data_IF_723625355598
#
_entry.id   IF_723625355598
#
_cell.length_a   1.000
_cell.length_b   1.000
_cell.length_c   1.000
_cell.angle_alpha   90.00
_cell.angle_beta   90.00
_cell.angle_gamma   90.00
#
_symmetry.space_group_name_H-M   'P 1'
#
loop_
_entity.id
_entity.type
_entity.pdbx_description
1 polymer ?
#
# COMPACT_ATOMS: atom_id res chain seq x y z
N UNK A 1 17.80 -8.53 6.74
CA UNK A 1 16.57 -9.12 5.01
C UNK A 1 15.25 -8.02 5.62
N UNK A 2 14.93 -7.15 4.78
CA UNK A 2 13.96 -6.50 5.19
C UNK A 2 12.49 -7.08 4.95
N UNK A 3 11.47 -7.42 5.93
CA UNK A 3 10.36 -7.28 5.67
C UNK A 3 9.12 -6.79 5.18
N UNK A 4 8.75 -6.65 4.13
CA UNK A 4 7.70 -5.66 3.68
C UNK A 4 6.57 -5.97 4.83
N UNK A 5 6.33 -4.97 4.85
CA UNK A 5 4.69 -4.93 6.10
C UNK A 5 3.21 -4.93 5.10
N UNK A 6 3.66 -4.47 4.01
CA UNK A 6 2.27 -5.01 2.62
C UNK A 6 2.64 -5.38 1.38
N UNK A 7 3.28 -6.24 1.46
CA UNK A 7 4.30 -7.11 0.03
C UNK A 7 3.25 -6.51 -0.86
N UNK A 8 1.83 -7.32 -0.74
CA UNK A 8 0.78 -6.83 -2.21
C UNK A 8 1.17 -5.45 -2.85
N UNK A 9 0.68 -4.37 -1.28
CA UNK A 9 0.33 -2.80 -2.07
C UNK A 9 1.68 -2.23 -2.54
N UNK A 10 3.25 -3.12 -1.67
CA UNK A 10 4.09 -2.10 -2.47
C UNK A 10 4.72 -3.05 -4.16
N UNK A 11 4.27 -4.33 -4.35
CA UNK A 11 4.29 -4.61 -5.56
C UNK A 11 3.42 -4.03 -6.38
N UNK A 12 2.20 -4.16 -6.27
CA UNK A 12 1.25 -3.52 -7.10
C UNK A 12 1.51 -2.21 -7.21
N UNK A 13 1.66 -1.25 -6.19
CA UNK A 13 2.61 0.36 -6.72
C UNK A 13 3.47 0.35 -7.47
N UNK A 14 4.83 -0.84 -7.52
CA UNK A 14 5.65 -0.40 -8.45
C UNK A 14 5.70 -1.16 -9.92
N UNK A 15 4.73 -2.20 -9.89
CA UNK A 15 3.73 -2.75 -11.33
C UNK A 15 3.39 -1.67 -11.36
N UNK A 16 2.41 -0.72 -11.35
CA UNK A 16 1.85 0.38 -12.04
C UNK A 16 2.54 1.66 -12.29
N UNK A 17 3.93 1.59 -11.87
CA UNK A 17 4.97 2.63 -12.26
C UNK A 17 4.64 3.71 -11.29
N UNK A 18 3.98 3.46 -10.34
CA UNK A 18 3.34 4.86 -8.81
C UNK A 18 4.60 5.08 -8.26
N UNK A 19 5.10 6.40 -8.01
CA UNK A 19 6.39 6.52 -6.82
C UNK A 19 5.27 6.99 -5.37
N UNK A 20 6.09 6.87 -4.51
CA UNK A 20 5.24 7.18 -2.83
C UNK A 20 4.65 8.71 -2.92
N UNK A 21 5.81 9.63 -3.86
CA UNK A 21 4.91 10.93 -3.90
C UNK A 21 3.71 10.97 -4.35
N UNK A 22 3.14 10.15 -5.68
CA UNK A 22 2.30 10.15 -6.05
C UNK A 22 1.25 9.78 -5.64
N UNK A 23 1.28 8.32 -5.07
CA UNK A 23 0.17 7.77 -4.02
C UNK A 23 0.11 8.70 -2.71
N UNK A 24 1.07 9.36 -2.27
CA UNK A 24 0.79 10.09 -1.09
C UNK A 24 -0.33 11.46 -1.53
N UNK A 25 -0.43 11.65 -3.28
CA UNK A 25 -0.74 12.80 -3.18
C UNK A 25 -2.03 12.60 -3.26
N UNK A 26 -2.49 11.03 -3.78
CA UNK A 26 -4.02 10.62 -4.27
C UNK A 26 -4.73 10.52 -3.12
N UNK A 27 -3.63 10.25 -2.07
CA UNK A 27 -4.37 10.25 -0.59
C UNK A 27 -4.35 11.53 0.06
N UNK A 28 -3.73 12.01 -0.28
CA UNK A 28 -3.76 13.71 0.87
C UNK A 28 -2.95 13.98 1.86
N UNK A 29 -1.99 12.97 1.70
CA UNK A 29 -1.25 13.20 2.56
C UNK A 29 0.35 13.77 2.64
N UNK A 30 1.69 13.64 3.24
CA UNK A 30 2.94 13.90 2.61
C UNK A 30 3.29 12.84 2.16
N UNK A 31 4.24 12.94 1.33
CA UNK A 31 4.93 11.16 0.84
C UNK A 31 5.90 11.29 2.37
N UNK A 32 6.03 11.76 3.34
CA UNK A 32 6.72 10.98 4.57
C UNK A 32 5.64 9.99 5.06
N UNK A 33 4.43 10.55 5.45
CA UNK A 33 3.81 9.78 6.13
C UNK A 33 3.20 8.93 4.97
N UNK A 34 3.19 8.92 4.35
CA UNK A 34 2.70 7.64 3.21
C UNK A 34 4.16 6.94 3.32
N UNK A 35 5.14 7.16 3.56
CA UNK A 35 6.21 5.95 3.52
C UNK A 35 6.13 5.10 4.99
N UNK A 36 6.08 5.99 5.96
CA UNK A 36 5.58 5.41 7.52
C UNK A 36 4.49 4.50 7.30
N UNK A 37 3.73 4.89 6.43
CA UNK A 37 2.35 3.42 6.58
C UNK A 37 2.90 2.58 5.75
N UNK A 38 3.62 2.60 4.60
CA UNK A 38 3.63 1.74 3.81
C UNK A 38 4.58 0.52 4.67
N UNK A 39 5.70 1.28 5.55
CA UNK A 39 6.62 0.67 5.99
C UNK A 39 6.19 -0.12 6.81
N UNK A 40 4.76 0.14 7.56
CA UNK A 40 4.09 -0.27 8.99
C UNK A 40 4.80 0.42 10.08
N UNK A 41 5.56 1.69 9.85
CA UNK A 41 5.54 1.92 10.94
C UNK A 41 4.02 2.85 11.14
N UNK A 42 3.08 3.13 10.53
CA UNK A 42 2.08 4.14 10.41
C UNK A 42 0.86 3.07 10.13
N UNK A 43 -0.41 3.83 10.67
CA UNK A 43 -1.60 2.80 10.39
C UNK A 43 -2.32 3.41 8.86
N UNK A 44 -2.66 2.70 8.25
CA UNK A 44 -3.13 2.84 6.64
C UNK A 44 -4.97 3.11 7.78
N UNK A 45 -5.51 4.26 7.92
CA UNK A 45 -7.02 4.52 7.97
C UNK A 45 -7.95 3.72 6.90
N UNK A 46 -8.81 3.53 7.02
CA UNK A 46 -10.31 3.12 6.64
C UNK A 46 -10.27 3.41 4.81
N UNK A 47 -10.20 5.13 5.03
CA UNK A 47 -10.78 5.60 3.72
C UNK A 47 -9.82 5.73 2.88
N UNK A 48 -8.07 5.58 3.48
CA UNK A 48 -7.06 5.12 2.63
C UNK A 48 -7.31 3.86 1.96
N UNK A 49 -7.38 3.08 2.82
CA UNK A 49 -7.37 1.49 1.99
C UNK A 49 -8.71 1.60 1.01
N UNK A 50 -9.27 1.98 0.82
CA UNK A 50 -10.55 2.21 0.27
C UNK A 50 -10.12 2.82 -1.61
N UNK A 51 -9.53 4.08 -1.02
CA UNK A 51 -9.23 4.83 -2.24
C UNK A 51 -7.87 3.87 -2.89
N UNK A 52 -6.80 3.09 -2.42
CA UNK A 52 -6.16 2.58 -2.73
C UNK A 52 -6.49 1.11 -3.37
N UNK A 53 -7.64 0.73 -2.90
CA UNK A 53 -8.03 -0.80 -3.29
C UNK A 53 -8.73 0.09 -4.90
N UNK A 54 -9.45 1.03 -4.99
CA UNK A 54 -10.38 1.35 -5.57
C UNK A 54 -9.08 1.66 -6.92
N UNK A 55 -8.10 2.67 -6.43
CA UNK A 55 -6.85 2.81 -7.51
C UNK A 55 -6.54 1.70 -8.24
N UNK A 56 -5.80 0.65 -7.50
CA UNK A 56 -5.49 -0.07 -8.08
C UNK A 56 -6.41 -1.62 -8.50
N UNK A 57 -7.72 -1.70 -8.05
CA UNK A 57 -8.68 -2.62 -8.46
C UNK A 57 -8.06 -4.06 -8.08
N UNK A 58 -7.88 -4.05 -6.57
CA UNK A 58 -7.35 -4.96 -5.85
C UNK A 58 -8.45 -4.73 -4.14
N UNK A 59 -8.62 -5.61 -4.08
CA UNK A 59 -9.84 -5.72 -2.88
C UNK A 59 -8.63 -5.26 -1.46
N UNK A 60 -9.18 -5.02 -0.88
CA UNK A 60 -8.89 -4.14 0.56
C UNK A 60 -8.06 -5.50 1.07
N UNK A 61 -8.72 -6.71 1.71
CA UNK A 61 -7.95 -7.81 2.42
C UNK A 61 -6.61 -8.18 1.40
N UNK A 62 -7.03 -8.23 0.49
CA UNK A 62 -5.93 -8.70 -0.48
C UNK A 62 -5.02 -7.97 -0.32
N UNK A 63 -4.85 -6.61 -0.83
CA UNK A 63 -3.66 -5.86 -1.07
C UNK A 63 -3.32 -4.88 0.07
N UNK A 64 -3.47 -5.35 1.34
CA UNK A 64 -3.08 -5.08 3.13
C UNK A 64 -2.74 -6.38 3.92
N UNK A 65 -3.00 -7.53 2.71
CA UNK A 65 -2.58 -8.49 3.36
C UNK A 65 -0.93 -8.47 3.41
N UNK A 66 -0.40 -8.84 5.09
CA UNK A 66 0.80 -9.05 5.37
C UNK A 66 1.75 -10.24 4.93
N UNK A 67 0.88 -11.37 4.15
CA UNK A 67 1.08 -12.75 3.75
C UNK A 67 1.53 -12.74 2.24
N UNK A 68 2.47 -12.89 1.80
CA UNK A 68 2.28 -13.45 0.56
C UNK A 68 1.76 -14.85 0.47
N UNK A 69 0.07 -14.74 -0.29
CA UNK A 69 -0.22 -16.35 -0.92
C UNK A 69 1.18 -17.28 -1.43
N UNK A 70 1.29 -18.07 -0.90
CA UNK A 70 1.47 -18.92 -1.15
C UNK A 70 0.54 -20.32 -2.09
N UNK A 71 0.11 -20.39 -2.65
CA UNK A 71 -0.78 -21.55 -2.90
C UNK A 71 -0.72 -22.32 -1.88
N UNK A 72 -1.65 -22.03 -0.98
CA UNK A 72 -2.10 -23.18 0.39
C UNK A 72 -3.09 -24.06 -0.04
#
# INVERSE_FOLDING_TARGET
MTKLAYPMLYITRKEKGDTQKKVASKLGISPQRYQLKESGKAIFNLNECQILSEMYDVPIDELFSSKIKVGE
#
